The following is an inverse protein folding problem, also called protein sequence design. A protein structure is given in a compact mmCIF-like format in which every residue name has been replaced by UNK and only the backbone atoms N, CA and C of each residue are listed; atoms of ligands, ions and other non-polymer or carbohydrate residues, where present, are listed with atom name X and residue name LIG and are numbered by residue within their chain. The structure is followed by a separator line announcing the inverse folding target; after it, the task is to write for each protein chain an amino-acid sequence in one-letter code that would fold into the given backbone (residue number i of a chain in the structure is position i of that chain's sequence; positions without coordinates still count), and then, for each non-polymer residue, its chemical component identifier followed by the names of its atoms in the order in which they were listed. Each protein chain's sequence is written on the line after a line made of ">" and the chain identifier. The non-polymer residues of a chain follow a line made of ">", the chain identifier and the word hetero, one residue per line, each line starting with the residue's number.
data_IF_741703990367
#
_entry.id   IF_741703990367
#
_cell.length_a   1.000
_cell.length_b   1.000
_cell.length_c   1.000
_cell.angle_alpha   90.00
_cell.angle_beta   90.00
_cell.angle_gamma   90.00
#
_symmetry.space_group_name_H-M   'P 1'
#
loop_
_entity.id
_entity.type
_entity.pdbx_description
1 polymer ?
#
# COMPACT_ATOMS: atom_id res chain seq x y z
N UNK A 1 9.85 -24.23 -18.91
CA UNK A 1 9.68 -23.02 -19.43
C UNK A 1 7.84 -23.35 -18.69
N UNK A 2 7.49 -22.61 -17.91
CA UNK A 2 5.94 -22.92 -17.67
C UNK A 2 5.17 -22.18 -18.72
N UNK A 3 3.72 -22.85 -18.51
CA UNK A 3 3.15 -22.22 -19.75
C UNK A 3 1.90 -21.10 -19.00
N UNK A 4 1.60 -19.96 -19.78
CA UNK A 4 1.28 -18.53 -19.31
C UNK A 4 -0.17 -19.18 -19.29
N UNK A 5 -0.57 -19.19 -17.99
CA UNK A 5 -2.54 -19.58 -17.90
C UNK A 5 -3.49 -18.78 -18.83
N UNK A 6 -4.39 -19.02 -19.04
CA UNK A 6 -5.46 -18.19 -19.89
C UNK A 6 -6.17 -17.53 -19.03
N UNK A 7 -6.04 -17.33 -17.66
CA UNK A 7 -6.73 -16.35 -16.71
C UNK A 7 -5.19 -14.87 -16.57
N UNK A 8 -4.10 -15.16 -16.75
CA UNK A 8 -3.18 -14.45 -16.80
C UNK A 8 -2.76 -13.33 -18.08
N UNK A 9 -2.90 -14.19 -19.38
CA UNK A 9 -3.29 -13.29 -20.60
C UNK A 9 -4.50 -12.45 -20.41
N UNK A 10 -5.91 -12.68 -20.11
CA UNK A 10 -6.86 -11.76 -20.02
C UNK A 10 -6.65 -10.66 -18.59
N UNK A 11 -5.73 -10.70 -17.91
CA UNK A 11 -5.06 -9.74 -16.91
C UNK A 11 -4.35 -9.22 -17.38
N UNK A 12 -3.56 -9.58 -18.12
CA UNK A 12 -2.66 -8.67 -18.73
C UNK A 12 -3.49 -7.74 -19.52
N UNK A 13 -3.98 -8.61 -20.83
CA UNK A 13 -4.67 -7.98 -21.84
C UNK A 13 -5.77 -6.71 -21.11
N UNK A 14 -6.60 -6.79 -19.68
CA UNK A 14 -6.69 -6.11 -19.72
C UNK A 14 -5.97 -4.70 -18.69
N UNK A 15 -4.60 -5.21 -18.18
CA UNK A 15 -4.32 -4.05 -17.60
C UNK A 15 -3.56 -3.05 -19.04
N UNK A 16 -3.16 -3.46 -20.04
CA UNK A 16 -2.72 -3.56 -21.11
C UNK A 16 -3.92 -2.19 -21.42
N UNK A 17 -4.89 -2.28 -21.56
CA UNK A 17 -6.31 -1.56 -22.20
C UNK A 17 -6.28 -0.30 -20.75
N UNK A 18 -5.90 -0.69 -20.07
CA UNK A 18 -5.95 0.59 -18.86
C UNK A 18 -4.90 1.24 -19.28
N UNK A 19 -3.31 0.53 -18.72
CA UNK A 19 -2.36 1.35 -19.36
C UNK A 19 -2.50 2.46 -20.58
N UNK A 20 -2.87 1.77 -22.17
CA UNK A 20 -3.65 2.55 -22.99
C UNK A 20 -4.17 3.82 -22.80
N UNK A 21 -5.68 3.40 -22.40
CA UNK A 21 -6.10 4.68 -21.63
C UNK A 21 -5.60 5.70 -20.60
N UNK A 22 -4.66 5.58 -19.47
CA UNK A 22 -3.89 6.27 -18.97
C UNK A 22 -3.21 7.06 -19.57
N UNK A 23 -2.46 6.55 -20.51
CA UNK A 23 -1.32 7.20 -21.26
C UNK A 23 -2.65 8.07 -21.99
N UNK A 24 -3.23 7.83 -22.69
CA UNK A 24 -4.20 8.64 -23.85
C UNK A 24 -4.32 9.73 -22.99
N UNK A 25 -4.97 9.96 -21.53
CA UNK A 25 -5.41 10.56 -20.01
C UNK A 25 -4.30 11.60 -19.81
N UNK A 26 -2.98 11.36 -20.51
CA UNK A 26 -2.28 12.49 -20.34
C UNK A 26 -1.26 12.59 -19.18
N UNK A 27 -1.66 11.15 -18.46
CA UNK A 27 -1.12 11.19 -17.31
C UNK A 27 -0.03 11.11 -16.83
N UNK A 28 1.08 11.81 -15.60
CA UNK A 28 2.47 11.83 -15.53
C UNK A 28 3.22 10.38 -15.54
N UNK A 29 4.38 10.39 -16.21
CA UNK A 29 5.13 9.33 -16.76
C UNK A 29 5.71 8.71 -15.17
N UNK A 30 5.49 9.21 -14.53
CA UNK A 30 6.46 8.64 -13.30
C UNK A 30 5.16 7.98 -12.15
N UNK A 31 4.03 7.85 -12.39
CA UNK A 31 3.05 8.02 -11.90
C UNK A 31 2.67 6.30 -12.67
N UNK A 32 2.70 6.58 -13.82
CA UNK A 32 2.71 5.51 -14.77
C UNK A 32 4.08 4.21 -14.30
N UNK A 33 4.76 4.76 -14.52
CA UNK A 33 6.30 3.96 -13.96
C UNK A 33 5.77 3.25 -12.78
N UNK A 34 5.40 3.95 -11.58
CA UNK A 34 5.29 3.55 -10.78
C UNK A 34 3.70 2.02 -10.66
N UNK A 35 2.80 2.66 -10.96
CA UNK A 35 1.80 1.50 -10.91
C UNK A 35 2.53 0.37 -11.80
N UNK A 36 2.98 0.62 -12.90
CA UNK A 36 3.42 -0.44 -13.78
C UNK A 36 4.39 -1.69 -13.08
N UNK A 37 5.12 -0.74 -12.24
CA UNK A 37 6.31 -1.87 -11.11
C UNK A 37 4.93 -2.23 -10.40
N UNK A 38 4.38 -1.81 -9.49
CA UNK A 38 3.81 -2.20 -8.35
C UNK A 38 2.36 -3.27 -8.93
N UNK A 39 1.77 -3.21 -9.75
CA UNK A 39 0.73 -4.17 -10.73
C UNK A 39 1.47 -5.14 -11.75
N UNK A 40 2.72 -4.92 -12.36
CA UNK A 40 3.49 -5.97 -12.98
C UNK A 40 4.21 -6.60 -12.53
N UNK A 41 5.76 -5.66 -12.08
CA UNK A 41 6.37 -6.39 -11.55
C UNK A 41 6.53 -7.24 -10.57
N UNK A 42 6.01 -6.89 -9.61
CA UNK A 42 5.50 -7.54 -8.04
C UNK A 42 5.48 -8.21 -8.13
N UNK A 43 4.11 -9.11 -8.82
CA UNK A 43 2.86 -10.42 -9.09
C UNK A 43 4.00 -10.88 -9.84
N UNK A 44 4.70 -10.53 -11.18
CA UNK A 44 5.66 -11.15 -11.80
C UNK A 44 6.46 -11.87 -10.87
N UNK A 45 7.21 -10.85 -10.09
CA UNK A 45 8.63 -11.44 -9.38
C UNK A 45 8.08 -12.23 -8.17
N UNK A 46 6.55 -12.19 -7.80
CA UNK A 46 6.16 -13.42 -7.42
C UNK A 46 5.67 -14.73 -7.74
N UNK A 47 5.31 -14.75 -9.05
CA UNK A 47 5.45 -15.82 -9.86
C UNK A 47 6.55 -16.29 -10.43
N UNK A 48 7.72 -15.84 -10.60
CA UNK A 48 8.91 -16.55 -10.39
C UNK A 48 9.84 -16.90 -9.57
N UNK A 49 9.57 -16.14 -7.82
CA UNK A 49 9.99 -16.61 -6.60
C UNK A 49 9.41 -17.41 -6.50
N UNK A 50 9.47 -18.78 -6.43
CA UNK A 50 8.52 -20.16 -6.54
C UNK A 50 8.54 -20.13 -5.04
N UNK A 51 7.17 -20.01 -4.57
CA UNK A 51 6.80 -20.24 -3.27
C UNK A 51 6.75 -21.78 -2.81
N UNK A 52 7.53 -22.67 -2.14
CA UNK A 52 7.66 -23.89 -2.19
C UNK A 52 6.62 -24.78 -1.24
N UNK A 53 6.35 -23.91 -0.84
CA UNK A 53 4.96 -24.23 0.23
C UNK A 53 3.42 -23.78 0.47
N UNK A 54 2.94 -23.02 -0.25
CA UNK A 54 2.11 -22.29 -0.21
C UNK A 54 0.54 -23.82 -0.22
N UNK A 55 -0.01 -23.60 0.88
CA UNK A 55 -1.08 -24.24 0.93
C UNK A 55 -2.13 -23.59 -0.44
N UNK A 56 -2.92 -24.63 -0.88
CA UNK A 56 -3.83 -24.65 -2.10
C UNK A 56 -4.82 -23.21 -1.17
N UNK A 57 -5.06 -23.35 -0.16
CA UNK A 57 -6.22 -22.19 0.76
C UNK A 57 -5.52 -20.89 -0.07
N UNK A 58 -4.09 -20.73 0.31
CA UNK A 58 -3.22 -19.60 0.51
C UNK A 58 -3.13 -18.95 -0.95
N UNK A 59 -3.18 -19.27 -1.81
CA UNK A 59 -3.23 -19.39 -3.50
C UNK A 59 -4.53 -18.99 -3.56
N UNK A 60 -5.76 -19.54 -3.42
CA UNK A 60 -6.87 -19.13 -4.11
C UNK A 60 -7.17 -17.85 -3.01
N UNK A 61 -7.02 -17.75 -1.77
CA UNK A 61 -7.31 -16.24 -1.22
C UNK A 61 -6.38 -15.35 -1.78
N UNK A 62 -4.91 -15.58 -2.20
CA UNK A 62 -3.94 -14.85 -3.49
C UNK A 62 -4.49 -14.26 -4.18
N UNK A 63 -5.05 -15.19 -5.13
CA UNK A 63 -5.83 -15.05 -6.55
C UNK A 63 -7.16 -13.83 -6.31
N UNK A 64 -7.84 -14.28 -5.59
CA UNK A 64 -9.25 -13.50 -5.15
C UNK A 64 -9.23 -12.17 -4.48
N UNK A 65 -8.23 -11.88 -3.99
CA UNK A 65 -7.78 -10.53 -3.48
C UNK A 65 -6.77 -9.66 -4.44
N UNK A 66 -6.24 -10.48 -5.18
CA UNK A 66 -5.71 -9.69 -6.77
C UNK A 66 -6.83 -9.34 -7.81
N UNK A 67 -7.88 -10.43 -7.92
CA UNK A 67 -8.59 -10.04 -8.46
C UNK A 67 -9.24 -8.81 -8.05
N UNK A 68 -10.08 -9.23 -6.97
CA UNK A 68 -10.93 -8.47 -5.93
C UNK A 68 -10.10 -6.82 -6.14
N UNK A 69 -8.62 -6.49 -5.64
CA UNK A 69 -8.12 -5.33 -6.08
C UNK A 69 -8.49 -4.56 -7.51
N UNK A 70 -7.83 -5.83 -8.37
CA UNK A 70 -8.17 -5.33 -9.58
C UNK A 70 -9.80 -4.81 -10.03
N UNK A 71 -10.59 -5.29 -9.13
CA UNK A 71 -11.47 -5.03 -9.89
C UNK A 71 -11.98 -3.15 -9.13
N UNK A 72 -11.53 -3.37 -7.90
CA UNK A 72 -11.66 -1.90 -7.12
C UNK A 72 -10.93 -0.71 -7.82
N UNK A 73 -9.65 -1.32 -8.28
CA UNK A 73 -8.72 -0.28 -9.03
C UNK A 73 -9.67 -0.10 -10.35
N UNK A 74 -10.11 -0.56 -11.64
CA UNK A 74 -10.93 -0.31 -12.59
C UNK A 74 -12.02 0.32 -11.92
N UNK A 75 -13.08 -0.21 -11.14
CA UNK A 75 -14.35 0.61 -10.47
C UNK A 75 -13.90 2.11 -9.92
N UNK A 76 -12.73 2.31 -9.29
CA UNK A 76 -11.85 4.06 -9.13
C UNK A 76 -11.99 4.32 -10.35
N UNK A 77 -11.14 3.65 -11.88
CA UNK A 77 -10.42 4.46 -12.76
C UNK A 77 -12.06 4.87 -13.48
N UNK A 78 -13.25 4.23 -13.50
CA UNK A 78 -13.84 4.28 -14.41
C UNK A 78 -15.06 5.72 -13.58
N UNK A 79 -15.18 5.59 -12.53
CA UNK A 79 -15.27 6.52 -11.54
C UNK A 79 -14.90 7.57 -11.62
N UNK A 80 -13.56 8.11 -11.12
CA UNK A 80 -13.16 8.71 -11.31
C UNK A 80 -13.06 9.64 -13.36
N UNK A 81 -13.15 8.95 -13.98
CA UNK A 81 -12.93 9.09 -15.42
C UNK A 81 -14.21 9.81 -15.94
N UNK A 82 -15.30 9.18 -15.28
CA UNK A 82 -17.35 9.24 -15.66
C UNK A 82 -17.34 10.85 -15.08
N UNK A 83 -16.84 11.07 -13.86
CA UNK A 83 -17.10 11.92 -12.82
C UNK A 83 -16.49 12.70 -13.48
N UNK A 84 -15.34 12.75 -13.56
CA UNK A 84 -14.58 14.40 -13.99
C UNK A 84 -14.47 14.61 -15.57
N UNK A 85 -15.03 13.86 -16.58
CA UNK A 85 -14.91 13.84 -18.39
C UNK A 85 -16.32 14.28 -18.57
N UNK A 86 -17.24 13.62 -17.52
CA UNK A 86 -19.11 14.28 -18.29
C UNK A 86 -19.29 15.37 -17.22
N UNK A 87 -19.20 15.42 -16.25
CA UNK A 87 -19.28 16.77 -14.94
C UNK A 87 -18.54 18.06 -15.36
N UNK A 88 -17.52 17.81 -15.80
CA UNK A 88 -16.10 19.23 -15.72
C UNK A 88 -15.74 19.66 -17.14
N UNK A 89 -15.92 18.40 -18.29
CA UNK A 89 -15.55 18.90 -19.15
C UNK A 89 -13.51 19.18 -19.42
N UNK A 90 -12.94 19.02 -18.33
CA UNK A 90 -11.66 19.20 -17.58
C UNK A 90 -11.44 18.10 -17.24
N UNK A 91 -9.88 17.63 -17.84
CA UNK A 91 -9.07 16.23 -17.46
C UNK A 91 -9.21 16.42 -16.04
N UNK A 92 -8.97 15.13 -15.01
CA UNK A 92 -8.85 14.95 -14.00
C UNK A 92 -7.36 15.52 -13.14
N UNK A 93 -8.08 15.98 -12.07
CA UNK A 93 -6.81 16.75 -11.33
C UNK A 93 -6.29 15.33 -10.78
N UNK A 94 -4.69 15.50 -11.17
CA UNK A 94 -3.81 14.32 -10.47
C UNK A 94 -3.89 14.03 -9.34
N UNK A 95 -4.81 14.63 -8.29
CA UNK A 95 -5.27 13.75 -6.95
C UNK A 95 -6.17 12.60 -7.06
N UNK A 96 -6.84 12.77 -8.15
CA UNK A 96 -7.87 11.62 -8.05
C UNK A 96 -7.02 9.95 -9.01
N UNK A 97 -6.26 10.88 -9.65
CA UNK A 97 -5.11 9.30 -10.02
C UNK A 97 -4.41 9.01 -9.09
N UNK A 98 -4.21 9.65 -7.80
CA UNK A 98 -3.68 9.22 -6.33
C UNK A 98 -4.59 8.33 -6.28
N UNK A 99 -5.88 7.98 -5.75
CA UNK A 99 -6.68 7.15 -5.31
C UNK A 99 -6.43 5.79 -6.29
N UNK A 100 -5.83 5.54 -7.38
CA UNK A 100 -5.64 4.24 -7.72
C UNK A 100 -4.38 3.15 -7.04
N UNK A 101 -3.45 4.17 -6.02
CA UNK A 101 -2.99 3.81 -5.00
C UNK A 101 -3.17 2.94 -4.26
N UNK A 102 -4.48 3.33 -3.68
CA UNK A 102 -5.24 2.80 -2.22
C UNK A 102 -5.54 1.02 -3.05
N UNK A 103 -6.22 0.22 -3.93
CA UNK A 103 -5.89 -1.07 -4.01
C UNK A 103 -4.62 -1.21 -3.99
N UNK A 104 -3.87 -0.94 -4.47
CA UNK A 104 -2.00 -1.12 -4.63
C UNK A 104 -1.65 -1.36 -3.54
N UNK A 105 -1.44 -0.53 -2.13
CA UNK A 105 -1.91 -0.44 -1.06
C UNK A 105 -1.94 -1.56 -0.27
N UNK A 106 -3.42 -1.66 -0.31
CA UNK A 106 -3.92 -2.45 0.21
C UNK A 106 -3.76 -4.47 -0.03
N UNK A 107 -3.64 -4.25 -1.56
CA UNK A 107 -2.96 -5.83 -1.77
C UNK A 107 -1.50 -5.99 -1.88
N UNK A 108 -0.70 -4.84 -1.48
CA UNK A 108 1.03 -4.89 -0.98
C UNK A 108 0.75 -5.96 0.42
N UNK A 109 -0.20 -4.87 1.47
CA UNK A 109 0.12 -5.32 2.50
C UNK A 109 -0.67 -6.58 2.96
N UNK A 110 -1.76 -7.22 2.06
CA UNK A 110 -2.37 -8.53 1.83
C UNK A 110 -0.95 -9.88 1.43
N UNK A 111 -0.04 -8.95 0.82
CA UNK A 111 0.77 -9.97 0.06
C UNK A 111 1.51 -10.29 1.03
N UNK A 112 2.18 -9.27 1.81
CA UNK A 112 3.08 -9.57 2.84
C UNK A 112 2.45 -10.48 4.10
N UNK A 113 1.80 -9.77 4.56
CA UNK A 113 0.82 -11.01 5.48
C UNK A 113 0.47 -12.15 4.99
N UNK A 114 0.34 -12.57 3.80
CA UNK A 114 0.21 -13.80 3.56
C UNK A 114 1.91 -14.77 2.86
N UNK A 115 2.56 -14.03 2.72
CA UNK A 115 3.70 -14.28 2.44
C UNK A 115 4.91 -14.98 3.87
N UNK A 116 4.80 -14.06 4.82
CA UNK A 116 5.08 -13.68 6.30
C UNK A 116 4.63 -14.07 7.00
N UNK A 117 4.76 -14.77 8.46
CA UNK A 117 4.54 -14.36 9.55
C UNK A 117 3.96 -13.10 9.97
N UNK A 118 3.29 -13.03 10.75
CA UNK A 118 2.38 -11.93 11.62
C UNK A 118 3.55 -10.44 11.71
N UNK A 119 4.27 -11.46 12.28
CA UNK A 119 5.85 -10.48 13.29
C UNK A 119 6.56 -10.23 12.13
N UNK A 120 6.93 -10.95 11.22
CA UNK A 120 8.02 -10.77 10.19
C UNK A 120 7.12 -9.79 9.09
N UNK A 121 5.46 -9.58 8.85
CA UNK A 121 4.82 -8.98 7.72
C UNK A 121 4.85 -7.66 8.39
N UNK A 122 4.40 -7.46 9.82
CA UNK A 122 4.25 -6.05 10.34
C UNK A 122 5.51 -5.52 10.14
N UNK A 123 6.73 -6.19 10.51
CA UNK A 123 7.61 -5.40 10.14
C UNK A 123 8.35 -4.91 8.80
N UNK A 124 8.09 -5.60 7.88
CA UNK A 124 7.91 -5.49 6.63
C UNK A 124 7.06 -4.27 5.90
N UNK A 125 5.90 -4.09 6.41
CA UNK A 125 5.03 -2.91 6.04
C UNK A 125 5.52 -1.70 7.10
N UNK A 126 6.08 -1.51 8.45
CA UNK A 126 6.65 -0.76 9.16
C UNK A 126 8.03 -0.17 7.97
N UNK A 127 8.95 -0.83 7.97
CA UNK A 127 10.00 -0.88 7.10
C UNK A 127 9.47 0.44 5.73
N UNK A 128 8.58 -0.65 5.18
CA UNK A 128 8.31 0.02 3.79
C UNK A 128 7.58 1.69 3.85
N UNK A 129 6.86 1.60 4.84
CA UNK A 129 5.89 2.69 4.92
C UNK A 129 6.69 4.21 5.39
N UNK A 130 7.78 3.94 6.86
CA UNK A 130 8.57 4.79 7.05
C UNK A 130 9.72 5.46 6.36
N UNK A 131 10.16 3.99 5.46
CA UNK A 131 11.15 4.73 4.09
C UNK A 131 10.22 5.62 3.39
N UNK A 132 9.48 5.14 2.65
CA UNK A 132 8.51 5.40 1.63
C UNK A 132 8.12 6.98 2.21
N UNK A 133 7.87 7.35 3.46
CA UNK A 133 7.62 8.78 4.18
C UNK A 133 8.55 9.31 4.44
N UNK A 134 9.71 9.07 4.53
CA UNK A 134 10.99 9.75 5.05
C UNK A 134 11.76 9.97 3.36
N UNK A 135 11.38 9.47 2.91
CA UNK A 135 12.48 9.76 1.57
C UNK A 135 11.29 10.93 0.95
N UNK A 136 9.66 10.92 1.13
CA UNK A 136 9.16 12.18 0.67
C UNK A 136 9.29 13.60 1.60
N UNK A 137 9.40 13.13 2.69
CA UNK A 137 9.96 14.44 3.58
C UNK A 137 11.67 14.78 3.01
N UNK A 138 12.31 14.27 2.56
CA UNK A 138 13.85 14.72 2.15
C UNK A 138 13.87 14.79 1.02
N UNK A 139 12.87 14.39 0.10
CA UNK A 139 12.63 15.21 -1.42
C UNK A 139 11.88 16.59 -1.24
N UNK A 140 11.25 16.69 -0.09
CA UNK A 140 10.37 18.10 -0.08
C UNK A 140 10.88 18.77 0.62
N UNK A 141 11.33 19.09 1.71
CA UNK A 141 12.62 19.99 2.27
C UNK A 141 14.04 19.59 2.17
N UNK A 142 14.46 18.79 2.23
CA UNK A 142 15.74 17.98 1.50
C UNK A 142 16.64 18.01 3.54
N UNK A 143 17.67 18.75 3.63
CA UNK A 143 18.40 18.54 5.02
C UNK A 143 18.09 20.18 5.78
N UNK A 144 16.83 20.69 5.40
CA UNK A 144 16.74 21.81 6.46
C UNK A 144 15.89 21.63 7.69
N UNK A 145 16.01 22.56 8.76
CA UNK A 145 15.28 22.41 10.05
C UNK A 145 13.59 21.48 9.76
N UNK A 146 13.07 22.53 8.65
CA UNK A 146 11.69 21.37 8.36
C UNK A 146 11.94 20.14 7.71
N UNK A 147 12.97 19.56 6.73
CA UNK A 147 12.72 18.74 6.14
C UNK A 147 12.74 17.82 7.70
N UNK A 148 13.79 18.06 8.98
CA UNK A 148 14.09 17.09 9.97
C UNK A 148 12.76 17.16 10.79
N UNK A 149 12.36 17.94 11.06
CA UNK A 149 11.18 18.22 12.30
C UNK A 149 9.84 17.58 10.90
N UNK A 150 9.82 17.27 10.10
CA UNK A 150 8.81 16.25 8.75
C UNK A 150 9.36 15.00 8.83
N UNK A 151 10.56 14.76 8.75
CA UNK A 151 10.75 13.19 8.70
C UNK A 151 11.07 12.61 9.91
N UNK A 152 11.16 13.42 11.57
CA UNK A 152 11.41 12.67 13.04
C UNK A 152 10.00 11.67 12.77
N UNK A 153 8.39 11.71 12.59
CA UNK A 153 7.85 11.06 13.01
C UNK A 153 7.86 9.33 12.21
N UNK A 154 8.11 9.43 10.71
CA UNK A 154 8.83 8.44 9.79
C UNK A 154 10.19 7.54 10.36
N UNK A 155 11.21 8.59 11.24
CA UNK A 155 12.19 8.65 12.20
C UNK A 155 11.78 7.00 12.99
N UNK A 156 10.90 7.54 13.44
CA UNK A 156 10.34 7.22 14.80
C UNK A 156 9.50 5.50 14.57
N UNK A 157 8.40 5.52 13.08
CA UNK A 157 8.29 4.59 12.79
C UNK A 157 9.45 3.22 12.20
N UNK A 158 10.62 4.08 11.68
CA UNK A 158 11.21 2.99 11.15
C UNK A 158 12.23 2.68 12.15
N UNK A 159 12.56 3.60 13.63
CA UNK A 159 13.22 3.00 14.99
C UNK A 159 12.11 1.81 15.82
N UNK A 160 11.02 2.36 15.25
CA UNK A 160 9.72 0.97 15.53
C UNK A 160 9.75 -0.21 14.72
N UNK A 161 9.97 -0.28 13.75
CA UNK A 161 10.76 -1.16 12.88
C UNK A 161 11.66 -1.67 13.03
N UNK A 162 13.02 -1.65 13.49
CA UNK A 162 13.62 -2.07 13.89
C UNK A 162 13.76 -2.42 15.14
N UNK A 163 13.45 -1.85 15.98
CA UNK A 163 13.15 -2.63 17.67
C UNK A 163 12.40 -3.67 18.19
N UNK A 164 11.44 -3.46 16.97
CA UNK A 164 9.98 -4.95 17.23
C UNK A 164 10.69 -6.29 17.09
N UNK A 165 11.95 -6.48 16.50
CA UNK A 165 12.61 -7.54 16.54
C UNK A 165 12.50 -8.12 17.94
N UNK A 166 13.11 -7.28 18.78
CA UNK A 166 13.38 -6.95 20.43
C UNK A 166 12.31 -7.53 21.25
N UNK A 167 11.21 -6.44 21.35
CA UNK A 167 9.80 -5.96 22.33
C UNK A 167 8.50 -5.96 21.04
N UNK A 168 8.06 -7.27 20.30
CA UNK A 168 7.17 -6.90 19.10
C UNK A 168 6.12 -5.92 19.77
N UNK A 169 5.54 -6.67 21.13
CA UNK A 169 4.23 -6.09 21.76
C UNK A 169 4.49 -4.85 22.10
N UNK A 170 5.34 -4.24 22.41
CA UNK A 170 5.02 -2.85 22.66
C UNK A 170 5.43 -2.18 21.66
N UNK A 171 6.09 -2.44 20.34
CA UNK A 171 6.30 -1.53 19.40
C UNK A 171 5.21 -1.82 18.56
N UNK A 172 4.03 -2.83 18.71
CA UNK A 172 3.26 -3.02 18.20
C UNK A 172 2.18 -2.33 18.91
N UNK A 173 2.12 -2.03 20.09
CA UNK A 173 1.07 -0.70 20.49
C UNK A 173 1.30 0.33 20.64
N UNK A 174 2.42 0.74 20.35
CA UNK A 174 2.62 2.28 19.89
C UNK A 174 3.23 2.25 18.71
N UNK A 175 2.64 1.46 17.53
CA UNK A 175 2.28 1.61 16.55
C UNK A 175 0.63 1.99 16.09
N UNK A 176 -0.17 1.40 16.86
CA UNK A 176 -1.39 1.62 16.87
C UNK A 176 -1.83 2.51 17.23
N UNK A 177 -1.28 2.85 18.69
CA UNK A 177 -1.36 4.40 19.11
C UNK A 177 -0.91 5.81 18.25
N UNK A 178 0.28 5.59 17.42
CA UNK A 178 0.49 6.35 16.64
C UNK A 178 -0.27 6.46 15.20
N UNK A 179 -0.62 5.39 14.64
CA UNK A 179 -2.01 5.25 13.51
C UNK A 179 -3.33 5.57 14.31
N UNK A 180 -3.51 5.62 15.64
CA UNK A 180 -4.84 6.21 15.87
C UNK A 180 -4.56 8.16 16.03
N UNK A 181 -3.07 8.51 16.66
CA UNK A 181 -3.10 9.52 16.49
C UNK A 181 -3.25 10.53 15.37
N UNK A 182 -2.24 9.81 14.00
CA UNK A 182 -2.42 10.46 12.67
C UNK A 182 -4.10 9.87 12.08
N UNK A 183 -5.16 9.30 12.60
CA UNK A 183 -6.51 9.45 12.53
C UNK A 183 -6.61 10.69 13.25
N UNK A 184 -7.03 10.68 14.39
CA UNK A 184 -7.38 12.34 14.74
C UNK A 184 -6.78 13.56 14.03
N UNK A 185 -5.40 13.17 14.04
CA UNK A 185 -4.85 14.79 12.74
C UNK A 185 -5.80 15.12 11.63
N UNK A 186 -5.81 13.54 10.92
CA UNK A 186 -6.08 13.69 9.22
C UNK A 186 -7.94 13.84 9.40
N UNK A 187 -8.42 13.81 10.62
CA UNK A 187 -9.97 14.14 11.04
C UNK A 187 -10.21 15.31 10.99
N UNK A 188 -9.31 15.79 12.35
CA UNK A 188 -9.81 17.26 13.20
C UNK A 188 -8.74 18.17 12.96
N UNK A 189 -8.10 18.23 12.29
CA UNK A 189 -7.04 19.21 11.83
C UNK A 189 -6.62 19.76 10.67
N UNK A 190 -7.13 18.93 9.80
CA UNK A 190 -6.92 19.09 8.24
C UNK A 190 -7.74 18.96 7.46
N UNK A 191 -8.62 20.10 7.41
CA UNK A 191 -9.68 20.15 6.24
C UNK A 191 -9.49 19.61 5.21
N UNK A 192 -9.33 18.29 4.60
CA UNK A 192 -9.29 17.50 3.45
C UNK A 192 -10.74 17.14 3.07
N UNK A 193 -10.70 17.42 1.51
CA UNK A 193 -11.88 16.35 0.83
C UNK A 193 -11.80 15.24 1.30
N UNK A 194 -13.14 14.78 1.19
CA UNK A 194 -13.32 12.91 1.28
C UNK A 194 -12.62 12.54 0.47
N UNK A 195 -11.90 13.00 -0.69
CA UNK A 195 -10.95 12.17 -1.53
C UNK A 195 -9.56 12.31 -0.81
N UNK A 196 -9.20 13.23 -0.65
CA UNK A 196 -7.46 13.42 -0.13
C UNK A 196 -7.79 12.78 1.48
N UNK A 197 -8.42 12.76 2.33
CA UNK A 197 -8.78 12.15 3.36
C UNK A 197 -8.81 10.38 3.38
N UNK A 198 -9.81 9.92 1.92
CA UNK A 198 -9.29 8.33 2.10
C UNK A 198 -8.26 7.96 1.24
N UNK A 199 -7.55 9.02 0.76
CA UNK A 199 -6.19 8.44 0.35
C UNK A 199 -4.95 8.47 1.85
N UNK A 200 -4.87 9.82 2.07
CA UNK A 200 -4.27 9.78 3.37
C UNK A 200 -4.53 9.01 4.41
N UNK A 201 -5.34 8.14 4.42
CA UNK A 201 -5.61 7.01 5.65
C UNK A 201 -5.48 6.10 5.30
N UNK A 202 -5.43 5.58 4.05
CA UNK A 202 -5.07 4.24 3.51
C UNK A 202 -3.56 4.19 3.33
N UNK A 203 -2.84 5.95 3.34
CA UNK A 203 -1.53 5.56 2.99
C UNK A 203 -0.48 5.55 4.15
N UNK A 204 -1.06 6.33 4.98
CA UNK A 204 -0.25 6.38 6.29
C UNK A 204 -0.60 5.76 7.73
N UNK A 205 -1.89 6.29 7.89
CA UNK A 205 -2.31 5.03 9.18
C UNK A 205 -2.36 4.10 9.32
N UNK A 206 -3.13 3.79 8.40
CA UNK A 206 -3.87 2.20 8.09
C UNK A 206 -2.78 1.43 8.46
N UNK A 207 -1.41 1.38 7.13
CA UNK A 207 -0.38 0.55 7.19
C UNK A 207 0.25 0.34 8.41
N UNK A 208 0.50 1.79 9.42
CA UNK A 208 0.85 1.75 10.73
C UNK A 208 0.02 0.52 11.44
N UNK A 209 -1.16 0.77 11.46
CA UNK A 209 -2.38 -0.01 12.31
C UNK A 209 -2.61 -1.23 12.24
N UNK A 210 -2.19 -1.91 10.56
CA UNK A 210 -2.35 -3.27 10.67
C UNK A 210 -0.75 -3.56 10.92
N UNK A 211 0.61 -2.98 10.80
CA UNK A 211 1.41 -3.31 11.19
C UNK A 211 1.59 -3.41 12.90
N UNK A 212 1.43 -2.82 13.31
CA UNK A 212 0.80 -3.00 14.89
C UNK A 212 0.17 -4.40 15.34
N UNK A 213 -1.12 -4.23 14.51
CA UNK A 213 -1.45 -5.06 15.22
C UNK A 213 -1.31 -6.63 14.70
N UNK A 214 -0.62 -6.42 13.70
CA UNK A 214 0.46 -8.19 13.61
C UNK A 214 1.23 -8.39 14.29
N UNK A 215 1.99 -7.40 14.72
CA UNK A 215 3.58 -7.51 16.01
C UNK A 215 2.51 -8.05 17.03
N UNK A 216 1.51 -7.37 17.69
CA UNK A 216 0.96 -7.53 19.06
C UNK A 216 0.33 -9.26 18.81
N UNK A 217 -0.53 -9.10 17.72
CA UNK A 217 -1.01 -11.18 17.43
C UNK A 217 0.05 -12.09 17.29
N UNK A 218 1.44 -11.39 16.37
CA UNK A 218 2.96 -12.28 16.51
C UNK A 218 3.23 -12.86 17.95
N UNK A 219 3.08 -11.84 18.65
CA UNK A 219 3.51 -11.61 20.48
C UNK A 219 3.23 -12.60 20.89
N UNK A 220 1.43 -12.67 20.69
CA UNK A 220 0.28 -13.33 21.81
C UNK A 220 0.87 -14.76 21.35
N UNK A 221 0.37 -14.79 20.29
CA UNK A 221 0.86 -16.26 19.93
C UNK A 221 2.29 -17.21 20.17
N UNK A 222 3.20 -16.52 20.66
CA UNK A 222 4.44 -17.05 20.44
C UNK A 222 4.61 -16.77 22.16
N UNK A 223 3.56 -16.29 23.16
CA UNK A 223 3.83 -16.49 24.23
C UNK A 223 2.65 -17.80 24.90
N UNK A 224 1.54 -17.90 23.92
CA UNK A 224 0.60 -19.16 24.78
C UNK A 224 1.62 -20.64 23.69
N UNK A 225 2.84 -20.52 22.91
CA UNK A 225 3.66 -22.00 22.38
C UNK A 225 4.74 -22.21 23.35
N UNK A 226 4.75 -21.67 24.89
CA UNK A 226 5.84 -21.75 25.83
C UNK A 226 5.07 -21.99 27.10
#
# INVERSE_FOLDING_TARGET
>A
MKKISSSMLKSLWLFAVVLVIMISSGLPIWLLVTVLILLLALPLLREITHRSDADERQIYISHYSSHLALYVFVALILFVMIHDYQLSGTQPDVKFYMLLLVPLVIKFIISLLQNYGAGTAGRWIGYFFASVWLLFALLDHGFSLMGVIQALPFIVLFALAWYSKKQPLICGILYIVLALVGLFFFKGWIKMGIYGLILMYTLVPLPVFISGTALVFSSIKKEELQ
#
